data_IF_967816138693
#
_entry.id   IF_967816138693
#
_cell.length_a   1.000
_cell.length_b   1.000
_cell.length_c   1.000
_cell.angle_alpha   90.00
_cell.angle_beta   90.00
_cell.angle_gamma   90.00
#
_symmetry.space_group_name_H-M   'P 1'
#
loop_
_entity.id
_entity.type
_entity.pdbx_description
1 polymer ?
#
# COMPACT_ATOMS: atom_id res chain seq x y z
N UNK A 1 -20.58 0.44 6.66
CA UNK A 1 -19.53 1.17 6.52
C UNK A 1 -19.65 1.05 4.40
N UNK A 2 -19.28 2.24 4.11
CA UNK A 2 -19.01 2.06 2.70
C UNK A 2 -17.88 1.44 1.90
N UNK A 3 -17.85 1.63 0.73
CA UNK A 3 -16.29 1.35 0.56
C UNK A 3 -15.92 2.53 0.04
N UNK A 4 -14.53 2.51 -0.14
CA UNK A 4 -14.13 3.81 -1.15
C UNK A 4 -14.59 4.18 -2.25
N UNK A 5 -14.32 3.87 -3.32
CA UNK A 5 -14.78 3.89 -4.56
C UNK A 5 -15.89 2.88 -4.98
N UNK A 6 -16.45 2.66 -4.12
CA UNK A 6 -17.58 1.64 -5.06
C UNK A 6 -18.79 1.61 -3.47
N UNK A 7 -20.40 1.32 -4.26
CA UNK A 7 -21.49 1.92 -3.95
C UNK A 7 -21.92 0.83 -2.50
N UNK A 8 -21.00 -0.39 -2.67
CA UNK A 8 -21.41 -1.30 -2.03
C UNK A 8 -21.02 -1.59 -0.57
N UNK A 9 -21.91 -1.75 0.52
CA UNK A 9 -22.39 -1.96 1.67
C UNK A 9 -21.92 -3.19 2.53
N UNK A 10 -20.53 -4.23 1.17
CA UNK A 10 -20.74 -5.47 2.47
C UNK A 10 -19.98 -5.52 3.87
N UNK A 11 -20.56 -6.13 4.61
CA UNK A 11 -19.57 -6.67 5.90
C UNK A 11 -19.05 -7.77 6.39
N UNK A 12 -17.74 -7.64 5.75
CA UNK A 12 -17.13 -8.90 5.65
C UNK A 12 -15.77 -8.55 6.94
N UNK A 13 -15.23 -8.89 7.53
CA UNK A 13 -13.73 -8.93 8.29
C UNK A 13 -13.37 -9.98 9.33
N UNK A 14 -12.16 -10.43 9.58
CA UNK A 14 -11.51 -10.74 10.50
C UNK A 14 -12.27 -10.41 12.17
N UNK A 15 -12.72 -11.52 12.66
CA UNK A 15 -13.07 -11.47 14.18
C UNK A 15 -11.92 -11.78 14.75
N UNK A 16 -11.12 -10.96 15.52
CA UNK A 16 -10.12 -11.73 16.28
C UNK A 16 -10.18 -12.24 17.64
N UNK A 17 -10.37 -13.14 18.16
CA UNK A 17 -10.61 -13.70 19.73
C UNK A 17 -10.32 -12.68 20.77
N UNK A 18 -11.19 -12.47 21.87
CA UNK A 18 -11.10 -11.86 22.73
C UNK A 18 -9.64 -11.84 23.43
N UNK A 19 -9.23 -13.58 23.90
CA UNK A 19 -8.29 -14.07 24.93
C UNK A 19 -7.55 -13.50 24.03
N UNK A 20 -6.28 -12.61 24.54
CA UNK A 20 -4.97 -12.14 24.28
C UNK A 20 -3.62 -13.54 24.49
N UNK A 21 -3.64 -14.43 24.97
CA UNK A 21 -2.61 -15.72 25.88
C UNK A 21 -2.70 -16.51 24.57
N UNK A 22 -1.52 -16.87 24.27
CA UNK A 22 -1.31 -18.08 23.82
C UNK A 22 -1.48 -19.33 24.22
N UNK A 23 -2.58 -20.46 23.07
CA UNK A 23 -2.91 -21.50 23.46
C UNK A 23 -2.05 -22.10 24.05
N UNK A 24 -2.54 -23.03 25.33
CA UNK A 24 -1.59 -23.68 25.60
C UNK A 24 -0.79 -25.14 24.88
N UNK A 25 -1.87 -25.76 23.65
CA UNK A 25 -1.14 -26.72 22.60
C UNK A 25 -0.07 -25.96 21.84
N UNK A 26 0.15 -24.84 21.76
CA UNK A 26 1.22 -24.20 21.05
C UNK A 26 3.10 -24.57 21.47
N UNK A 27 3.50 -25.27 21.14
CA UNK A 27 4.71 -25.39 21.53
C UNK A 27 5.49 -24.67 21.05
N UNK A 28 5.37 -24.01 19.91
CA UNK A 28 6.03 -22.89 19.39
C UNK A 28 6.73 -22.05 19.95
N UNK A 29 8.01 -22.27 20.37
CA UNK A 29 9.00 -21.15 21.16
C UNK A 29 8.88 -19.69 20.29
N UNK A 30 9.02 -18.24 20.89
CA UNK A 30 9.04 -17.18 19.84
C UNK A 30 10.31 -16.81 19.05
N UNK A 31 11.30 -17.57 19.16
CA UNK A 31 12.24 -17.46 18.64
C UNK A 31 12.34 -17.99 17.35
N UNK A 32 11.84 -19.35 17.99
CA UNK A 32 11.42 -20.06 16.43
C UNK A 32 10.45 -19.61 15.68
N UNK A 33 9.55 -18.79 16.28
CA UNK A 33 8.82 -17.62 14.89
C UNK A 33 9.57 -16.70 14.52
N UNK A 34 10.30 -16.09 15.14
CA UNK A 34 11.45 -14.96 14.74
C UNK A 34 12.27 -15.74 13.57
N UNK A 35 12.46 -16.83 13.62
CA UNK A 35 13.82 -17.43 12.73
C UNK A 35 12.86 -17.66 10.94
N UNK A 36 11.24 -18.07 11.77
CA UNK A 36 10.43 -18.34 10.23
C UNK A 36 10.24 -17.77 9.57
N UNK A 37 9.72 -16.29 10.54
CA UNK A 37 9.24 -15.33 9.25
C UNK A 37 10.83 -14.89 8.80
N UNK A 38 12.23 -14.99 9.30
CA UNK A 38 13.36 -14.34 8.45
C UNK A 38 13.38 -14.93 7.35
N UNK A 39 13.42 -16.47 7.65
CA UNK A 39 13.32 -17.32 6.60
C UNK A 39 12.26 -17.24 5.37
N UNK A 40 11.38 -17.65 5.37
CA UNK A 40 10.20 -16.90 4.44
C UNK A 40 10.33 -15.58 4.14
N UNK A 41 11.26 -14.38 5.06
CA UNK A 41 11.17 -12.77 4.36
C UNK A 41 12.58 -12.92 3.11
N UNK A 42 13.43 -13.88 3.76
CA UNK A 42 14.54 -13.85 2.42
C UNK A 42 14.00 -14.97 1.43
N UNK A 43 12.99 -15.74 1.54
CA UNK A 43 12.09 -16.34 0.18
C UNK A 43 11.86 -15.20 -0.73
N UNK A 44 11.27 -13.41 -0.21
CA UNK A 44 10.84 -12.87 -0.82
C UNK A 44 9.27 -12.82 -0.17
N UNK A 45 8.89 -13.38 0.64
CA UNK A 45 7.44 -13.50 0.89
C UNK A 45 7.16 -12.27 1.65
N UNK A 46 5.74 -11.32 1.16
CA UNK A 46 5.35 -10.23 1.41
C UNK A 46 4.90 -10.38 3.26
N UNK A 47 4.90 -9.74 3.66
CA UNK A 47 4.83 -9.66 5.52
C UNK A 47 2.87 -10.27 6.04
N UNK A 48 2.04 -9.65 4.87
CA UNK A 48 0.69 -10.43 4.73
C UNK A 48 0.56 -12.05 3.96
N UNK A 49 1.73 -12.01 3.77
CA UNK A 49 1.66 -13.43 3.30
C UNK A 49 2.25 -14.45 4.02
N UNK A 50 3.07 -14.22 4.85
CA UNK A 50 3.75 -14.52 5.80
C UNK A 50 2.87 -14.81 7.02
N UNK A 51 2.50 -14.03 7.38
CA UNK A 51 1.02 -14.16 8.69
C UNK A 51 -0.12 -15.59 8.28
N UNK A 52 -0.13 -15.83 6.55
CA UNK A 52 -1.36 -16.65 5.95
C UNK A 52 -0.12 -17.98 6.48
N UNK A 53 1.16 -18.27 5.84
CA UNK A 53 1.84 -19.35 6.14
C UNK A 53 2.15 -20.00 7.63
N UNK A 54 2.37 -18.91 8.75
CA UNK A 54 2.14 -18.96 9.73
C UNK A 54 1.23 -19.63 10.40
N UNK A 55 0.01 -19.56 10.25
CA UNK A 55 -1.16 -19.63 10.50
C UNK A 55 -2.17 -20.87 9.75
N UNK A 56 -1.64 -21.39 8.39
CA UNK A 56 -2.22 -22.38 7.70
C UNK A 56 -0.83 -23.54 7.55
N UNK A 57 0.45 -23.31 8.15
CA UNK A 57 1.16 -24.30 8.23
C UNK A 57 1.62 -24.23 9.31
N UNK A 58 1.86 -23.77 10.04
CA UNK A 58 2.20 -23.82 11.35
C UNK A 58 1.61 -23.38 12.95
N UNK A 59 0.26 -23.34 12.39
CA UNK A 59 -1.30 -23.22 13.57
C UNK A 59 -0.81 -21.96 14.80
N UNK A 60 0.02 -20.67 14.28
CA UNK A 60 0.19 -19.90 14.56
C UNK A 60 -0.69 -18.84 14.06
N UNK A 61 -2.08 -18.86 15.37
CA UNK A 61 -2.82 -18.01 14.62
C UNK A 61 -2.80 -15.84 14.48
N UNK A 62 -1.94 -16.03 15.88
CA UNK A 62 -1.63 -14.33 15.51
C UNK A 62 -0.24 -14.45 16.65
N UNK A 63 0.83 -13.79 15.42
CA UNK A 63 1.89 -13.64 15.96
C UNK A 63 2.88 -12.91 16.82
N UNK A 64 1.65 -11.38 16.99
CA UNK A 64 1.55 -10.85 17.89
C UNK A 64 1.24 -11.08 19.46
N UNK A 65 0.51 -12.29 19.65
CA UNK A 65 0.40 -13.11 20.92
C UNK A 65 1.65 -13.49 21.31
N UNK A 66 2.26 -14.34 20.06
CA UNK A 66 3.52 -15.49 20.64
C UNK A 66 4.94 -14.19 21.10
N UNK A 67 4.97 -14.01 19.97
CA UNK A 67 6.16 -12.73 20.32
C UNK A 67 6.43 -11.05 20.55
N UNK A 68 4.99 -10.84 20.89
CA UNK A 68 4.94 -9.84 21.55
C UNK A 68 4.81 -8.41 20.79
N UNK A 69 5.32 -9.05 19.24
CA UNK A 69 5.85 -7.67 18.30
C UNK A 69 5.12 -8.34 16.71
N UNK A 70 4.71 -7.39 16.24
CA UNK A 70 4.31 -7.35 14.85
C UNK A 70 5.05 -7.87 13.80
N UNK A 71 4.76 -8.62 12.95
CA UNK A 71 5.76 -9.01 11.84
C UNK A 71 6.52 -7.91 11.22
N UNK A 72 6.38 -6.70 11.05
CA UNK A 72 6.57 -5.10 10.07
C UNK A 72 7.85 -4.99 11.55
N UNK A 73 7.36 -5.23 12.75
CA UNK A 73 8.52 -4.68 13.37
C UNK A 73 9.39 -5.77 13.80
N UNK A 74 9.61 -7.00 13.52
CA UNK A 74 10.73 -7.98 13.70
C UNK A 74 10.97 -7.86 12.37
N UNK A 75 10.56 -7.65 10.96
CA UNK A 75 11.38 -7.36 10.45
C UNK A 75 12.32 -6.03 10.19
N UNK A 76 12.01 -4.81 10.74
CA UNK A 76 12.27 -4.24 10.55
C UNK A 76 14.16 -4.53 11.76
N UNK A 77 13.73 -4.87 12.90
CA UNK A 77 15.00 -5.30 13.97
C UNK A 77 15.87 -6.20 13.49
N UNK A 78 15.45 -7.04 12.32
CA UNK A 78 16.56 -7.91 11.72
C UNK A 78 16.86 -7.11 10.04
N UNK A 79 16.77 -6.32 9.77
CA UNK A 79 16.81 -5.46 8.44
C UNK A 79 16.84 -5.93 7.43
N UNK A 80 15.64 -7.25 7.53
CA UNK A 80 14.86 -6.94 6.20
C UNK A 80 14.15 -6.85 5.76
N UNK A 81 13.23 -5.31 6.54
CA UNK A 81 12.09 -4.86 6.03
C UNK A 81 12.48 -4.37 4.36
N UNK A 82 11.10 -4.23 3.90
CA UNK A 82 10.89 -3.60 2.81
C UNK A 82 10.63 -2.34 2.35
N UNK A 83 11.31 -1.64 2.22
CA UNK A 83 11.71 0.00 1.32
C UNK A 83 10.74 0.66 1.09
N UNK A 84 9.96 -0.19 0.52
CA UNK A 84 8.53 0.23 -0.11
C UNK A 84 6.78 -0.43 0.56
N UNK A 85 5.85 0.49 0.99
CA UNK A 85 5.22 0.03 2.35
C UNK A 85 4.30 -1.17 1.32
N UNK A 86 3.88 -2.51 1.55
CA UNK A 86 3.49 -3.35 1.21
C UNK A 86 2.20 -3.00 0.44
N UNK A 87 1.30 -2.03 1.03
CA UNK A 87 -0.16 -2.09 0.27
C UNK A 87 0.08 -0.79 -0.81
N UNK A 88 1.06 0.07 -0.72
CA UNK A 88 1.63 0.95 -1.92
C UNK A 88 2.27 0.13 -2.97
N UNK A 89 3.17 -1.11 -2.86
CA UNK A 89 3.58 -2.09 -3.78
C UNK A 89 2.99 -2.51 -4.62
N UNK A 90 1.57 -2.92 -4.00
CA UNK A 90 0.56 -4.19 -4.55
C UNK A 90 -0.43 -2.74 -5.17
N UNK A 91 -0.81 -1.53 -5.25
CA UNK A 91 -1.59 -0.56 -5.64
C UNK A 91 -0.75 -0.47 -6.98
N UNK A 92 0.48 -0.23 -6.98
CA UNK A 92 1.39 0.20 -8.07
C UNK A 92 1.24 -0.62 -8.95
N UNK A 93 1.44 -2.10 -8.48
CA UNK A 93 1.79 -3.36 -9.37
C UNK A 93 0.55 -3.53 -10.35
N UNK A 94 -1.09 -3.30 -9.61
CA UNK A 94 -2.25 -3.14 -9.98
C UNK A 94 -2.00 -1.87 -11.80
N UNK A 95 -1.55 -0.92 -10.61
CA UNK A 95 -2.10 -0.07 -12.13
C UNK A 95 -0.78 0.25 -13.43
N UNK A 96 0.18 -0.40 -12.95
CA UNK A 96 0.57 -1.10 -14.07
C UNK A 96 0.27 -2.22 -14.90
N UNK A 97 -0.38 -3.33 -14.55
CA UNK A 97 -1.00 -4.10 -15.01
C UNK A 97 -2.05 -3.45 -16.34
N UNK A 98 -2.97 -2.73 -15.60
CA UNK A 98 -4.17 -2.20 -16.24
C UNK A 98 -3.33 -1.51 -17.45
N UNK A 99 -2.32 -0.46 -16.75
CA UNK A 99 -1.99 0.70 -17.84
C UNK A 99 -1.42 0.20 -19.22
N UNK A 100 -0.78 -1.10 -19.28
CA UNK A 100 0.13 -2.30 -20.13
C UNK A 100 -1.16 -3.09 -20.82
N UNK A 101 -2.39 -3.41 -20.09
CA UNK A 101 -3.68 -3.66 -20.94
C UNK A 101 -4.27 -2.21 -21.51
N UNK A 102 -4.05 -1.12 -21.40
CA UNK A 102 -4.57 -0.36 -22.16
C UNK A 102 -3.73 -0.07 -22.99
N UNK A 103 -2.49 -0.06 -23.43
CA UNK A 103 -1.54 -0.13 -24.46
C UNK A 103 -2.06 -0.69 -25.71
N UNK A 104 -2.52 -1.59 -25.03
CA UNK A 104 -3.50 -2.81 -26.54
C UNK A 104 -4.56 -2.45 -26.55
N UNK A 105 -5.83 -2.06 -25.38
CA UNK A 105 -7.09 -1.94 -25.53
C UNK A 105 -7.27 -0.20 -25.23
N UNK A 106 -6.97 0.64 -26.53
CA UNK A 106 -6.90 1.95 -26.11
C UNK A 106 -8.96 2.92 -26.13
N UNK A 107 -9.51 1.92 -26.85
CA UNK A 107 -10.76 1.93 -26.25
C UNK A 107 -11.58 1.69 -25.42
N UNK A 108 -11.38 0.78 -24.10
CA UNK A 108 -11.62 0.26 -23.45
C UNK A 108 -12.08 1.25 -22.14
N UNK A 109 -13.26 2.18 -21.58
CA UNK A 109 -13.31 3.39 -21.25
C UNK A 109 -13.52 2.92 -19.91
N UNK A 110 -14.02 1.58 -19.18
CA UNK A 110 -13.93 1.65 -17.92
C UNK A 110 -13.25 1.36 -17.17
N UNK A 111 -11.60 0.31 -18.14
CA UNK A 111 -10.36 0.55 -17.54
C UNK A 111 -9.82 1.26 -17.44
N UNK A 112 -9.84 2.47 -17.78
CA UNK A 112 -9.61 3.94 -17.57
C UNK A 112 -10.26 4.59 -16.52
N UNK A 113 -11.69 4.33 -16.89
CA UNK A 113 -12.24 5.30 -15.33
C UNK A 113 -11.52 4.19 -13.91
N UNK A 114 -11.39 2.66 -13.91
CA UNK A 114 -10.50 2.02 -13.29
C UNK A 114 -9.46 2.34 -12.53
N UNK A 115 -8.78 2.81 -13.62
CA UNK A 115 -6.95 3.64 -13.54
C UNK A 115 -6.70 4.84 -13.09
N UNK A 116 -7.62 5.63 -12.83
CA UNK A 116 -8.38 6.79 -12.09
C UNK A 116 -8.44 6.06 -10.91
N UNK A 117 -9.39 5.51 -10.42
CA UNK A 117 -9.50 5.07 -9.34
C UNK A 117 -8.61 4.24 -8.62
N UNK A 118 -6.92 3.69 -8.99
CA UNK A 118 -6.47 3.03 -8.41
C UNK A 118 -5.30 4.31 -8.04
N UNK A 119 -5.09 5.24 -9.14
CA UNK A 119 -4.05 6.44 -9.34
C UNK A 119 -4.50 6.97 -7.90
N UNK A 120 -5.66 7.96 -8.01
CA UNK A 120 -6.51 8.68 -6.86
C UNK A 120 -5.99 7.74 -4.96
N UNK A 121 -6.27 6.47 -5.04
CA UNK A 121 -5.77 6.06 -3.71
C UNK A 121 -4.25 5.74 -3.51
N UNK A 122 -3.66 5.80 -4.53
CA UNK A 122 -1.89 5.67 -4.47
C UNK A 122 -1.78 7.08 -4.26
N UNK A 123 -2.22 8.31 -4.31
CA UNK A 123 -1.78 9.52 -4.54
C UNK A 123 -2.43 10.14 -2.61
N UNK A 124 -3.42 9.19 -2.47
CA UNK A 124 -3.80 9.05 -0.85
C UNK A 124 -2.70 8.58 0.03
N UNK A 125 -2.39 7.10 -0.11
CA UNK A 125 -1.46 6.46 0.44
C UNK A 125 0.02 7.29 0.61
N UNK A 126 0.76 7.47 -0.40
CA UNK A 126 1.68 8.53 -1.19
C UNK A 126 1.67 9.68 0.05
N UNK A 127 0.52 10.53 0.38
CA UNK A 127 0.66 11.97 1.37
C UNK A 127 0.78 11.33 2.45
N UNK A 128 -0.17 10.09 2.56
CA UNK A 128 -0.24 9.91 4.34
C UNK A 128 1.68 9.35 4.68
N UNK A 129 1.46 7.98 3.80
CA UNK A 129 3.34 7.90 4.21
C UNK A 129 4.59 9.11 4.26
N UNK A 130 4.30 10.05 3.35
CA UNK A 130 5.61 11.12 3.73
C UNK A 130 4.96 11.98 5.15
N UNK A 131 3.57 11.62 5.44
CA UNK A 131 3.26 12.73 6.51
C UNK A 131 3.63 12.42 7.89
N UNK A 132 3.96 10.71 7.55
CA UNK A 132 4.64 9.50 8.48
C UNK A 132 6.55 9.68 8.58
N UNK A 133 6.88 9.93 7.73
CA UNK A 133 8.35 10.08 7.61
C UNK A 133 8.55 8.55 7.21
N UNK A 134 8.01 8.29 6.60
CA UNK A 134 8.25 6.39 6.16
C UNK A 134 9.02 6.49 4.74
N UNK A 135 8.37 6.99 3.60
CA UNK A 135 8.85 7.71 2.22
C UNK A 135 9.85 8.86 2.45
N UNK A 136 11.34 9.27 2.24
CA UNK A 136 11.51 10.29 1.71
C UNK A 136 11.04 11.45 1.40
N UNK A 137 10.99 12.71 1.83
CA UNK A 137 10.27 13.81 1.18
C UNK A 137 11.25 14.39 0.07
N UNK A 138 10.66 15.00 -1.31
CA UNK A 138 11.18 15.10 -2.24
C UNK A 138 11.75 16.35 -2.07
N UNK A 139 12.10 17.20 -1.10
CA UNK A 139 12.72 18.20 -0.62
C UNK A 139 14.13 18.43 0.78
N UNK A 140 14.15 16.56 0.37
CA UNK A 140 15.67 16.68 1.63
C UNK A 140 16.77 15.82 0.96
N UNK A 141 17.08 16.50 -0.13
CA UNK A 141 18.25 17.06 -1.12
C UNK A 141 18.82 18.13 -0.79
N UNK A 142 19.25 18.35 0.37
CA UNK A 142 20.82 19.20 0.67
C UNK A 142 21.39 19.01 1.73
N UNK A 143 22.84 18.90 1.25
CA UNK A 143 24.13 18.03 2.25
C UNK A 143 23.88 16.98 2.36
N UNK A 144 25.73 15.93 2.18
CA UNK A 144 26.11 14.90 2.43
C UNK A 144 25.64 13.81 1.65
N UNK A 145 26.59 13.78 0.60
CA UNK A 145 27.04 12.63 0.16
C UNK A 145 28.36 12.35 0.70
N UNK A 146 29.06 10.55 0.53
CA UNK A 146 28.73 10.02 -0.82
C UNK A 146 28.92 8.14 -0.78
N UNK A 147 27.53 7.44 -1.24
CA UNK A 147 28.48 6.31 -1.96
C UNK A 147 27.35 5.97 -2.83
N UNK A 148 28.08 5.18 -3.67
CA UNK A 148 27.26 4.48 -4.55
C UNK A 148 26.73 3.41 -5.02
N UNK A 149 25.52 3.31 -4.97
CA UNK A 149 24.77 2.00 -4.42
C UNK A 149 23.84 2.04 -5.59
N UNK A 150 23.57 0.74 -6.64
CA UNK A 150 22.80 0.45 -7.76
C UNK A 150 21.76 1.63 -8.57
N UNK A 151 22.06 2.24 -9.76
CA UNK A 151 21.31 2.64 -10.54
C UNK A 151 20.08 2.10 -10.68
N UNK A 152 18.99 1.10 -9.89
CA UNK A 152 18.25 0.63 -10.25
C UNK A 152 17.10 0.68 -9.31
N UNK A 153 17.16 2.04 -8.49
CA UNK A 153 16.56 2.19 -7.24
C UNK A 153 15.97 3.83 -7.39
N UNK A 154 16.70 4.49 -8.01
CA UNK A 154 16.37 5.77 -8.21
C UNK A 154 15.40 6.18 -9.16
N UNK A 155 14.85 5.80 -10.51
CA UNK A 155 13.76 5.66 -11.05
C UNK A 155 12.40 5.72 -10.54
N UNK A 156 12.21 5.23 -9.33
CA UNK A 156 11.12 5.17 -8.58
C UNK A 156 10.24 6.19 -8.02
N UNK A 157 11.49 6.61 -7.75
CA UNK A 157 11.14 8.19 -7.06
C UNK A 157 11.12 9.21 -7.00
N UNK A 158 11.26 10.20 -8.54
CA UNK A 158 10.93 10.95 -8.46
C UNK A 158 9.58 11.75 -8.66
N UNK A 159 9.12 12.64 -8.05
CA UNK A 159 8.15 13.36 -8.51
C UNK A 159 7.85 12.94 -10.10
N UNK A 160 8.75 13.52 -10.80
CA UNK A 160 8.58 13.62 -12.13
C UNK A 160 8.59 12.20 -12.88
N UNK A 161 8.72 11.30 -12.35
CA UNK A 161 7.93 9.73 -12.54
C UNK A 161 7.06 9.71 -12.70
N UNK A 162 6.06 9.77 -11.15
CA UNK A 162 4.71 9.58 -11.57
C UNK A 162 4.37 10.75 -11.84
N UNK A 163 4.83 11.87 -12.63
CA UNK A 163 4.01 13.07 -13.34
C UNK A 163 4.41 12.30 -15.29
N UNK A 164 5.28 12.25 -14.90
CA UNK A 164 6.01 11.60 -16.50
C UNK A 164 5.55 10.40 -16.98
N UNK A 165 5.38 9.34 -16.07
CA UNK A 165 4.16 8.48 -16.20
C UNK A 165 3.09 8.85 -16.54
N UNK A 166 2.38 9.93 -15.99
CA UNK A 166 1.50 10.63 -16.16
C UNK A 166 0.77 11.18 -17.75
N UNK A 167 2.19 11.88 -18.12
CA UNK A 167 2.61 12.72 -19.45
C UNK A 167 3.24 12.36 -20.43
N UNK A 168 3.75 11.01 -20.32
CA UNK A 168 4.62 11.05 -21.19
C UNK A 168 3.60 9.56 -22.47
N UNK A 169 2.33 10.15 -22.59
CA UNK A 169 1.40 10.04 -23.76
C UNK A 169 1.06 11.24 -24.08
N UNK A 170 1.78 12.20 -25.34
CA UNK A 170 1.92 13.24 -25.74
C UNK A 170 0.19 13.43 -26.41
N UNK A 171 -0.01 14.41 -25.98
CA UNK A 171 -1.04 15.41 -27.07
C UNK A 171 -2.49 15.24 -26.82
N UNK A 172 -3.70 14.81 -25.95
CA UNK A 172 -4.91 15.47 -26.07
C UNK A 172 -5.82 15.62 -24.95
N UNK A 173 -5.39 15.79 -23.94
CA UNK A 173 -6.25 16.44 -22.66
C UNK A 173 -5.51 17.47 -21.93
N UNK A 174 -5.36 18.33 -22.77
CA UNK A 174 -4.80 19.98 -22.07
C UNK A 174 -6.12 20.75 -22.35
N UNK A 175 -6.91 20.30 -21.93
CA UNK A 175 -8.08 21.63 -21.91
C UNK A 175 -8.77 21.41 -20.51
N UNK A 176 -8.78 20.29 -20.14
CA UNK A 176 -9.89 20.11 -18.75
C UNK A 176 -9.06 20.40 -17.27
N UNK A 177 -8.16 20.78 -17.23
CA UNK A 177 -7.57 20.50 -16.08
C UNK A 177 -7.72 21.93 -15.54
N UNK A 178 -8.41 23.27 -15.93
CA UNK A 178 -9.03 23.91 -15.50
C UNK A 178 -10.34 24.37 -14.35
N UNK A 179 -10.88 23.01 -14.36
CA UNK A 179 -12.43 22.90 -14.05
C UNK A 179 -12.79 22.14 -12.70
N UNK A 180 -11.76 21.95 -11.98
CA UNK A 180 -11.98 21.17 -10.95
C UNK A 180 -11.26 22.19 -9.38
N UNK A 181 -11.19 23.11 -9.59
CA UNK A 181 -10.02 23.37 -8.45
C UNK A 181 -11.22 24.58 -7.70
N UNK A 182 -12.44 24.35 -8.35
CA UNK A 182 -13.92 25.67 -7.46
C UNK A 182 -14.61 25.02 -7.85
N UNK A 183 -15.38 23.90 -6.67
CA UNK A 183 -16.30 23.34 -6.29
C UNK A 183 -16.81 23.56 -5.05
N UNK A 184 -17.28 24.97 -4.48
CA UNK A 184 -17.75 25.21 -2.53
C UNK A 184 -18.20 23.89 -2.40
N UNK A 185 -18.36 23.21 -1.50
CA UNK A 185 -19.44 22.36 -0.62
C UNK A 185 -20.75 23.34 -0.56
N UNK A 186 -21.47 23.25 -1.51
CA UNK A 186 -23.01 22.96 -0.82
C UNK A 186 -23.43 21.86 0.60
N UNK A 187 -23.50 23.15 1.59
CA UNK A 187 -24.41 22.64 2.65
C UNK A 187 -25.63 22.27 2.00
N UNK A 188 -26.02 20.98 2.12
CA UNK A 188 -27.42 20.92 1.83
C UNK A 188 -28.81 20.96 3.34
N UNK A 189 -28.46 22.38 3.36
CA UNK A 189 -29.93 22.51 4.56
C UNK A 189 -31.21 20.97 3.74
N UNK A 190 -31.29 20.53 4.86
CA UNK A 190 -32.56 19.72 4.58
C UNK A 190 -33.82 20.33 5.04
N UNK A 191 -35.47 20.22 4.58
CA UNK A 191 -36.15 21.08 5.01
C UNK A 191 -36.73 20.72 6.13
N UNK A 192 -36.95 20.97 7.03
CA UNK A 192 -37.60 20.66 8.60
C UNK A 192 -39.05 20.67 8.44
N UNK A 193 -39.84 19.49 7.99
CA UNK A 193 -41.04 19.08 8.83
C UNK A 193 -41.34 19.37 9.82
N UNK A 194 -42.62 20.14 9.83
CA UNK A 194 -43.53 20.23 11.72
C UNK A 194 -44.73 19.43 10.77
#
# INVERSE_FOLDING_TARGET
MGRLHSKGKGISASAVPYSRTAPAWLKTTPDQVVEQICKLARKGATPSQIGVVLRDSHGVAQVKLVTGNRILRILKSNGLAPELPEDLYMLIKKAVSVRKHLERNRKDKDSKFRLILIESRIHRLARYYKTVGVLPLPGSTSLLLPAPLSHKAETLCKPEVVSTLVIGVGGQITENLAFRAMMPMRRSGGPGER
#
